data_IF_169958516262
#
_entry.id   IF_169958516262
#
_cell.length_a   1.000
_cell.length_b   1.000
_cell.length_c   1.000
_cell.angle_alpha   90.00
_cell.angle_beta   90.00
_cell.angle_gamma   90.00
#
_symmetry.space_group_name_H-M   'P 1'
#
loop_
_entity.id
_entity.type
_entity.pdbx_description
1 polymer ?
#
# COMPACT_ATOMS: atom_id res chain seq x y z
N UNK A 1 29.25 17.35 -17.03
CA UNK A 1 27.92 18.03 -16.62
C UNK A 1 27.42 17.57 -15.63
N UNK A 2 26.95 17.80 -14.42
CA UNK A 2 26.22 17.33 -13.77
C UNK A 2 24.43 18.04 -14.24
N UNK A 3 23.78 16.48 -14.23
CA UNK A 3 22.35 16.12 -14.91
C UNK A 3 21.39 16.91 -13.57
N UNK A 4 21.00 17.87 -14.15
CA UNK A 4 20.18 18.69 -12.90
C UNK A 4 18.48 17.65 -12.88
N UNK A 5 17.56 16.72 -11.54
CA UNK A 5 17.03 15.76 -11.59
C UNK A 5 15.82 16.57 -11.32
N UNK A 6 14.85 16.70 -11.22
CA UNK A 6 13.41 16.15 -10.68
C UNK A 6 12.65 15.19 -10.71
N UNK A 7 12.59 14.26 -9.29
CA UNK A 7 11.66 13.33 -9.15
C UNK A 7 10.66 13.60 -9.29
N UNK A 8 9.50 13.16 -9.52
CA UNK A 8 8.16 13.00 -9.32
C UNK A 8 7.42 11.72 -8.75
N UNK A 9 6.67 11.80 -7.96
CA UNK A 9 6.15 10.83 -6.94
C UNK A 9 5.51 11.18 -6.05
N UNK A 10 5.07 9.98 -5.21
CA UNK A 10 3.96 10.10 -4.06
C UNK A 10 4.50 10.19 -2.67
N UNK A 11 5.66 10.65 -2.26
CA UNK A 11 6.46 10.63 -1.37
C UNK A 11 6.99 9.00 -0.54
N UNK A 12 7.08 8.24 -1.37
CA UNK A 12 7.35 7.11 -1.18
C UNK A 12 8.74 6.66 -1.81
N UNK A 13 8.46 5.53 -3.15
CA UNK A 13 9.49 5.39 -4.04
C UNK A 13 10.88 6.65 -4.86
N UNK A 14 9.92 7.53 -4.37
CA UNK A 14 10.81 9.16 -4.89
C UNK A 14 11.80 9.16 -4.09
N UNK A 15 11.58 9.07 -2.37
CA UNK A 15 12.89 9.21 -1.58
C UNK A 15 13.30 8.02 -1.56
N UNK A 16 12.81 6.58 -2.20
CA UNK A 16 13.66 5.68 -2.12
C UNK A 16 15.06 5.38 -3.14
N UNK A 17 14.28 5.73 -4.47
CA UNK A 17 15.04 6.30 -5.65
C UNK A 17 16.37 7.04 -5.23
N UNK A 18 15.85 8.12 -4.96
CA UNK A 18 16.77 9.89 -4.24
C UNK A 18 18.05 8.24 -3.40
N UNK A 19 17.65 7.65 -2.54
CA UNK A 19 18.49 7.28 -1.31
C UNK A 19 19.05 6.38 -1.49
N UNK A 20 18.97 5.12 -2.80
CA UNK A 20 19.67 4.30 -3.26
C UNK A 20 20.69 4.76 -4.45
N UNK A 21 20.12 5.61 -5.52
CA UNK A 21 20.34 5.96 -6.68
C UNK A 21 21.24 7.30 -6.63
N UNK A 22 20.80 8.80 -6.24
CA UNK A 22 20.96 9.75 -6.34
C UNK A 22 21.36 10.40 -5.09
N UNK A 23 21.34 10.03 -4.02
CA UNK A 23 21.97 10.59 -2.57
C UNK A 23 23.69 11.25 -2.75
N UNK A 24 24.30 10.10 -2.85
CA UNK A 24 25.82 10.26 -3.21
C UNK A 24 26.31 10.24 -4.30
N UNK A 25 25.46 10.70 -5.45
CA UNK A 25 25.98 10.54 -6.82
C UNK A 25 26.30 12.17 -7.45
N UNK A 26 27.25 12.15 -7.64
CA UNK A 26 27.93 13.80 -8.61
C UNK A 26 27.46 13.80 -9.62
N UNK A 27 27.09 12.64 -10.78
CA UNK A 27 26.97 12.86 -11.56
C UNK A 27 25.16 13.48 -11.94
N UNK A 28 24.47 14.00 -10.92
CA UNK A 28 22.99 14.10 -10.58
C UNK A 28 23.10 15.21 -9.44
N UNK A 29 22.34 16.21 -9.68
CA UNK A 29 21.90 16.99 -9.42
C UNK A 29 20.42 17.07 -8.55
N UNK A 30 19.85 16.27 -7.83
CA UNK A 30 18.06 16.52 -8.00
C UNK A 30 17.71 17.98 -7.22
N UNK A 31 16.97 18.92 -8.18
CA UNK A 31 16.69 20.21 -7.42
C UNK A 31 15.32 20.58 -7.03
N UNK A 32 14.74 18.85 -7.03
CA UNK A 32 13.23 19.11 -6.28
C UNK A 32 12.63 17.84 -6.27
N UNK A 33 11.71 17.41 -5.69
CA UNK A 33 11.05 16.12 -5.74
C UNK A 33 9.03 16.97 -6.43
N UNK A 34 8.74 15.86 -6.74
CA UNK A 34 6.51 16.54 -6.60
C UNK A 34 6.07 16.00 -5.80
N UNK A 35 4.54 16.18 -5.33
CA UNK A 35 4.23 15.09 -4.41
C UNK A 35 2.70 15.14 -5.05
N UNK A 36 1.85 14.64 -5.04
CA UNK A 36 0.81 14.22 -5.36
C UNK A 36 0.13 12.70 -4.68
N UNK A 37 -1.46 13.33 -4.41
CA UNK A 37 -2.25 12.32 -3.43
C UNK A 37 -1.96 12.10 -2.10
N UNK A 38 -0.67 12.34 -1.56
CA UNK A 38 -0.34 12.84 0.25
C UNK A 38 -0.79 13.59 0.59
N UNK A 39 -1.30 13.90 1.58
CA UNK A 39 -2.19 15.18 2.22
C UNK A 39 -0.87 15.93 3.08
N UNK A 40 -0.38 16.95 2.75
CA UNK A 40 0.46 17.22 3.98
C UNK A 40 2.22 16.85 3.62
N UNK A 41 2.19 16.51 2.66
CA UNK A 41 3.82 16.79 1.77
C UNK A 41 4.39 17.75 1.12
N UNK A 42 3.27 18.15 -0.10
CA UNK A 42 3.69 19.20 -0.45
C UNK A 42 4.16 20.96 -0.03
N UNK A 43 5.02 21.31 -0.11
CA UNK A 43 5.49 22.75 0.24
C UNK A 43 6.33 22.24 1.20
N UNK A 44 6.78 20.89 1.80
CA UNK A 44 7.99 20.86 2.72
C UNK A 44 9.04 20.52 1.74
N UNK A 45 10.33 20.42 2.48
CA UNK A 45 11.49 19.92 2.30
C UNK A 45 11.87 18.56 2.63
N UNK A 46 12.64 17.87 1.82
CA UNK A 46 13.33 16.53 1.89
C UNK A 46 14.08 16.52 3.27
N UNK A 47 14.61 16.08 4.18
CA UNK A 47 15.16 17.00 5.62
C UNK A 47 16.75 16.75 4.99
N UNK A 48 17.63 17.98 5.13
CA UNK A 48 19.03 17.52 4.80
C UNK A 48 19.82 16.76 5.79
N UNK A 49 19.34 15.95 6.77
CA UNK A 49 19.83 14.84 7.93
C UNK A 49 19.62 13.75 7.14
N UNK A 50 18.79 13.25 6.13
CA UNK A 50 18.49 12.52 5.30
C UNK A 50 19.11 12.71 3.57
N UNK A 51 19.66 13.90 3.37
CA UNK A 51 19.71 14.28 1.77
C UNK A 51 21.30 13.56 1.57
N UNK A 52 21.73 13.25 2.34
CA UNK A 52 23.46 13.22 2.40
C UNK A 52 24.40 14.48 2.39
N UNK A 53 25.29 14.66 1.79
CA UNK A 53 26.58 15.40 1.95
C UNK A 53 26.31 16.78 0.64
N UNK A 54 25.49 15.99 -0.48
CA UNK A 54 25.65 17.07 -1.42
C UNK A 54 24.55 17.66 -1.64
N UNK A 55 23.47 17.90 -0.41
CA UNK A 55 21.79 18.33 -0.24
C UNK A 55 22.10 19.26 1.10
N UNK A 56 22.79 20.00 1.89
CA UNK A 56 22.87 20.42 2.94
C UNK A 56 21.75 21.25 3.75
N UNK A 57 20.49 22.09 2.70
CA UNK A 57 19.56 22.35 2.62
C UNK A 57 18.57 21.76 2.52
N UNK A 58 18.82 20.46 2.31
CA UNK A 58 17.34 19.34 1.89
C UNK A 58 16.96 19.78 0.65
N UNK A 59 16.13 18.97 0.31
CA UNK A 59 15.58 19.50 -1.48
C UNK A 59 13.84 19.69 -1.42
N UNK A 60 13.62 20.82 -2.15
CA UNK A 60 12.18 21.38 -1.76
C UNK A 60 11.59 20.04 -2.99
N UNK A 61 10.04 20.32 -1.97
CA UNK A 61 9.10 19.49 -2.33
C UNK A 61 7.70 20.48 -3.15
N UNK A 62 7.59 20.25 -4.37
CA UNK A 62 6.13 20.97 -4.91
C UNK A 62 5.15 20.31 -5.89
N UNK A 63 3.93 21.16 -5.35
CA UNK A 63 3.13 20.35 -6.12
C UNK A 63 3.12 19.47 -7.10
N UNK A 64 3.01 18.27 -8.15
CA UNK A 64 2.32 18.25 -8.80
C UNK A 64 2.12 19.03 -10.17
N UNK A 65 1.03 19.58 -9.70
CA UNK A 65 0.30 21.02 -11.32
C UNK A 65 1.65 22.13 -11.33
N UNK A 66 2.37 22.37 -10.89
CA UNK A 66 3.72 23.07 -11.14
C UNK A 66 4.87 22.34 -11.92
N UNK A 67 4.74 20.84 -12.46
CA UNK A 67 5.91 20.02 -13.19
C UNK A 67 6.30 21.02 -14.51
N UNK A 68 5.73 21.34 -15.19
CA UNK A 68 6.03 22.29 -16.19
C UNK A 68 6.65 23.02 -16.27
N UNK A 69 6.27 24.21 -15.24
CA UNK A 69 7.09 25.54 -14.98
C UNK A 69 8.31 25.43 -14.55
N UNK A 70 8.30 24.13 -12.91
CA UNK A 70 9.47 23.69 -12.47
C UNK A 70 10.47 22.99 -13.00
N UNK A 71 10.31 22.67 -14.56
CA UNK A 71 11.11 22.23 -15.21
C UNK A 71 12.34 23.67 -16.09
N UNK A 72 11.10 24.07 -16.11
CA UNK A 72 11.81 25.63 -17.02
C UNK A 72 12.82 25.97 -16.33
N UNK A 73 12.03 26.71 -14.86
CA UNK A 73 12.55 27.39 -13.80
C UNK A 73 13.37 27.03 -13.47
N UNK A 74 13.51 25.45 -13.04
CA UNK A 74 14.96 25.08 -12.39
C UNK A 74 15.75 24.13 -13.64
N UNK A 75 15.80 24.79 -14.78
CA UNK A 75 16.69 24.57 -16.01
C UNK A 75 16.96 22.48 -15.28
N UNK A 76 15.70 21.97 -15.59
CA UNK A 76 15.70 20.36 -14.78
C UNK A 76 16.50 19.95 -16.65
N UNK A 77 17.27 19.20 -16.85
CA UNK A 77 17.44 18.03 -17.56
C UNK A 77 16.78 17.14 -17.61
N UNK A 78 16.53 16.38 -16.85
CA UNK A 78 15.57 14.63 -16.19
C UNK A 78 14.75 14.87 -15.55
N UNK A 79 13.73 14.71 -15.59
CA UNK A 79 12.69 14.17 -14.88
C UNK A 79 12.27 12.02 -14.72
N UNK A 80 12.39 12.00 -13.63
CA UNK A 80 12.49 10.77 -13.23
C UNK A 80 10.83 10.14 -12.60
N UNK A 81 10.62 9.09 -13.38
CA UNK A 81 9.57 8.79 -13.11
C UNK A 81 8.98 8.29 -11.85
N UNK A 82 8.88 8.19 -10.28
CA UNK A 82 8.67 7.27 -9.38
C UNK A 82 7.13 7.16 -8.40
N UNK A 83 6.19 7.32 -9.69
CA UNK A 83 4.81 6.36 -8.84
C UNK A 83 5.04 4.95 -9.07
N UNK A 84 3.84 4.54 -8.26
CA UNK A 84 2.76 3.30 -9.01
C UNK A 84 1.30 3.84 -8.83
N UNK A 85 0.65 2.37 -9.37
CA UNK A 85 -0.40 2.13 -9.17
C UNK A 85 -1.75 3.52 -10.04
N UNK A 86 -0.76 3.61 -11.55
CA UNK A 86 -1.76 4.63 -12.12
C UNK A 86 -1.32 3.81 -13.42
N UNK A 87 -2.65 4.01 -14.18
CA UNK A 87 -2.00 3.65 -15.39
C UNK A 87 -1.57 3.84 -16.70
N UNK A 88 -0.89 3.26 -17.56
CA UNK A 88 0.20 3.29 -18.30
C UNK A 88 -0.41 4.39 -19.63
N UNK A 89 -1.26 5.18 -19.67
CA UNK A 89 -1.68 5.88 -19.85
C UNK A 89 -1.21 7.01 -19.75
N UNK A 90 -1.36 7.07 -18.03
CA UNK A 90 -1.13 8.83 -17.30
C UNK A 90 0.42 8.46 -17.48
N UNK A 91 0.98 7.56 -17.24
CA UNK A 91 2.59 7.76 -17.55
C UNK A 91 2.72 8.32 -18.96
N UNK A 92 2.40 7.92 -20.51
CA UNK A 92 2.42 8.47 -21.34
C UNK A 92 2.35 9.57 -21.07
N UNK A 93 1.05 9.98 -20.82
CA UNK A 93 0.78 11.45 -21.18
C UNK A 93 1.69 12.51 -19.95
N UNK A 94 2.37 11.93 -19.01
CA UNK A 94 3.30 13.39 -17.90
C UNK A 94 4.59 12.78 -18.86
N UNK A 95 5.18 11.52 -19.47
CA UNK A 95 6.48 11.66 -20.73
C UNK A 95 6.18 12.69 -21.46
N UNK A 96 4.99 12.74 -22.31
CA UNK A 96 4.60 13.70 -23.40
C UNK A 96 5.01 14.96 -22.37
N UNK A 97 4.32 15.17 -21.61
CA UNK A 97 4.21 16.79 -21.05
C UNK A 97 6.11 17.31 -20.80
N UNK A 98 6.93 16.56 -20.13
CA UNK A 98 7.93 16.47 -19.65
C UNK A 98 9.19 17.06 -20.93
N UNK A 99 8.96 16.05 -22.08
CA UNK A 99 9.39 15.97 -23.41
C UNK A 99 9.07 17.23 -23.83
N UNK A 100 7.58 17.65 -23.95
CA UNK A 100 7.23 19.41 -24.26
C UNK A 100 8.18 20.32 -23.49
N UNK A 101 8.35 20.20 -22.08
CA UNK A 101 9.11 20.73 -22.00
C UNK A 101 10.28 21.23 -21.53
N UNK A 102 10.75 20.03 -22.37
CA UNK A 102 12.48 20.32 -22.46
C UNK A 102 13.36 19.20 -22.22
N UNK A 103 12.91 18.68 -20.56
CA UNK A 103 13.68 17.45 -20.14
C UNK A 103 13.43 15.78 -20.63
N UNK A 104 14.23 15.18 -20.48
CA UNK A 104 14.50 13.88 -20.41
C UNK A 104 13.55 12.95 -19.34
N UNK A 105 12.60 11.97 -20.07
CA UNK A 105 11.81 11.00 -18.92
C UNK A 105 12.25 10.22 -19.07
N UNK A 106 12.47 9.73 -17.74
CA UNK A 106 13.43 8.74 -17.15
C UNK A 106 12.34 7.75 -16.16
N UNK A 107 12.24 6.46 -16.31
CA UNK A 107 11.94 5.43 -15.65
C UNK A 107 12.73 4.66 -15.50
N UNK A 108 13.29 4.10 -14.05
CA UNK A 108 14.02 3.58 -13.25
C UNK A 108 13.49 2.02 -12.97
N UNK A 109 14.34 1.10 -13.92
CA UNK A 109 14.56 -0.35 -13.40
C UNK A 109 15.08 -1.06 -12.02
N UNK A 110 14.54 -1.67 -12.07
CA UNK A 110 14.98 -3.08 -10.50
C UNK A 110 16.52 -2.81 -10.01
N UNK A 111 17.53 -3.17 -10.92
CA UNK A 111 19.27 -3.02 -10.72
C UNK A 111 19.22 -1.82 -10.02
N UNK A 112 18.87 -0.50 -10.33
CA UNK A 112 19.28 0.96 -10.08
C UNK A 112 18.52 1.19 -8.87
N UNK A 113 17.33 0.62 -8.36
CA UNK A 113 16.64 0.61 -7.18
C UNK A 113 15.99 -0.36 -6.32
N UNK A 114 16.38 -1.20 -6.46
CA UNK A 114 16.88 -2.36 -5.48
C UNK A 114 17.97 -2.85 -4.77
N UNK A 115 18.06 -2.61 -2.86
CA UNK A 115 19.12 -3.03 -2.55
C UNK A 115 19.45 -4.58 -2.21
N UNK A 116 20.65 -4.89 -1.41
CA UNK A 116 20.80 -6.15 -1.40
C UNK A 116 21.07 -6.80 -0.18
N UNK A 117 20.23 -7.58 0.24
CA UNK A 117 20.25 -8.08 1.56
C UNK A 117 21.24 -9.17 1.92
N UNK A 118 21.66 -9.24 3.14
CA UNK A 118 22.60 -10.25 3.48
C UNK A 118 21.82 -11.55 4.35
N UNK A 119 20.05 -11.58 4.10
CA UNK A 119 19.81 -12.35 4.71
C UNK A 119 18.70 -12.86 3.59
N UNK A 120 18.30 -13.85 3.45
CA UNK A 120 16.60 -13.90 2.18
C UNK A 120 15.94 -13.01 2.26
N UNK A 121 15.36 -12.94 1.50
CA UNK A 121 14.10 -11.78 1.33
C UNK A 121 13.07 -12.44 0.35
N UNK A 122 11.50 -12.59 0.72
CA UNK A 122 10.29 -12.92 0.43
C UNK A 122 9.49 -11.54 -0.37
N UNK A 123 9.41 -11.45 -1.14
CA UNK A 123 8.63 -10.08 -1.33
C UNK A 123 7.08 -10.48 -1.69
N UNK A 124 6.01 -9.76 -1.37
CA UNK A 124 4.83 -9.67 -1.46
C UNK A 124 4.17 -8.50 -2.08
N UNK A 125 4.12 -8.54 -3.69
CA UNK A 125 3.70 -7.51 -4.45
C UNK A 125 2.20 -7.58 -4.83
N UNK A 126 1.97 -6.56 -5.90
CA UNK A 126 0.55 -6.93 -6.55
C UNK A 126 0.83 -6.07 -7.59
N UNK A 127 -0.31 -6.20 -8.37
CA UNK A 127 -0.78 -5.95 -9.97
C UNK A 127 -1.35 -4.96 -9.53
N UNK A 128 -2.50 -4.89 -8.98
CA UNK A 128 -3.19 -3.44 -8.30
C UNK A 128 -3.17 -3.28 -6.66
N UNK A 129 -3.40 -2.26 -6.03
CA UNK A 129 -4.09 -1.98 -4.85
C UNK A 129 -5.26 -2.59 -4.65
N UNK A 130 -5.02 -3.17 -3.18
CA UNK A 130 -6.75 -3.97 -2.78
C UNK A 130 -6.60 -5.48 -3.74
N UNK A 131 -5.47 -6.17 -4.08
CA UNK A 131 -5.94 -7.15 -4.13
C UNK A 131 -5.35 -8.10 -3.47
N UNK A 132 -5.31 -7.93 -2.23
CA UNK A 132 -5.16 -8.52 -0.65
C UNK A 132 -3.49 -9.18 -0.52
N UNK A 133 -2.63 -8.34 -0.57
CA UNK A 133 -1.31 -8.41 -0.62
C UNK A 133 -1.43 -8.83 1.01
N UNK A 134 -1.80 -7.80 2.11
CA UNK A 134 -1.84 -8.06 3.43
C UNK A 134 -1.96 -9.32 3.86
N UNK A 135 -2.70 -9.81 3.64
CA UNK A 135 -3.72 -10.91 3.93
C UNK A 135 -2.75 -12.28 3.45
N UNK A 136 -2.04 -12.10 2.35
CA UNK A 136 -0.74 -13.13 1.56
C UNK A 136 0.33 -13.20 2.33
N UNK A 137 1.38 -11.50 3.12
CA UNK A 137 1.89 -11.34 3.65
C UNK A 137 1.78 -12.09 5.12
N UNK A 138 0.47 -11.76 5.62
CA UNK A 138 0.34 -12.94 6.79
C UNK A 138 0.66 -14.11 6.69
N UNK A 139 -0.08 -14.61 5.59
CA UNK A 139 0.01 -15.94 5.40
C UNK A 139 1.32 -16.48 5.39
N UNK A 140 2.41 -15.77 4.12
CA UNK A 140 3.70 -16.12 4.60
C UNK A 140 4.45 -16.15 5.17
N UNK A 141 4.08 -15.24 6.19
CA UNK A 141 4.73 -15.18 7.35
C UNK A 141 4.02 -15.73 8.50
N UNK A 142 3.43 -16.50 8.91
CA UNK A 142 2.86 -17.75 9.41
C UNK A 142 3.40 -18.83 8.80
N UNK A 143 3.55 -18.90 7.64
CA UNK A 143 4.21 -20.39 7.19
C UNK A 143 5.70 -20.33 7.47
N UNK A 144 6.53 -19.55 7.33
CA UNK A 144 8.09 -19.27 7.39
C UNK A 144 8.23 -19.44 9.09
N UNK A 145 7.64 -18.96 10.14
CA UNK A 145 7.53 -18.85 11.40
C UNK A 145 7.06 -20.27 11.91
N UNK A 146 6.43 -21.04 11.48
CA UNK A 146 5.80 -22.65 11.95
C UNK A 146 7.05 -22.88 11.60
N UNK A 147 7.72 -22.94 10.39
CA UNK A 147 9.36 -23.78 9.80
C UNK A 147 10.36 -23.03 10.90
N UNK A 148 9.92 -22.54 11.98
CA UNK A 148 11.13 -21.93 12.62
C UNK A 148 12.21 -21.25 12.49
N UNK A 149 11.48 -19.95 11.17
CA UNK A 149 12.57 -18.58 11.41
C UNK A 149 11.91 -17.83 12.02
N UNK A 150 12.60 -16.83 12.14
CA UNK A 150 12.53 -15.11 12.51
C UNK A 150 12.34 -14.55 11.63
N UNK A 151 11.24 -13.67 11.67
CA UNK A 151 10.88 -13.07 10.28
C UNK A 151 10.01 -11.81 10.46
N UNK A 152 10.43 -10.58 9.95
CA UNK A 152 9.84 -9.29 10.09
C UNK A 152 9.26 -8.67 8.63
N UNK A 153 8.13 -7.76 8.55
CA UNK A 153 7.82 -7.24 7.50
C UNK A 153 8.52 -6.01 7.79
N UNK A 154 9.08 -5.50 6.53
CA UNK A 154 9.28 -4.26 6.45
C UNK A 154 8.24 -3.80 5.54
N UNK A 155 7.73 -2.60 5.82
CA UNK A 155 6.22 -2.14 4.81
C UNK A 155 6.77 -0.95 4.22
N UNK A 156 6.44 -0.93 2.99
CA UNK A 156 6.53 0.39 2.14
C UNK A 156 6.12 1.48 2.82
N UNK A 157 6.65 3.04 2.21
CA UNK A 157 6.76 4.07 2.67
C UNK A 157 5.97 4.55 3.00
N UNK A 158 4.92 5.15 4.11
CA UNK A 158 3.63 6.31 4.81
C UNK A 158 4.01 7.34 5.46
N UNK A 159 4.90 7.85 4.92
CA UNK A 159 6.03 8.98 5.12
C UNK A 159 4.60 10.68 5.71
N UNK A 160 3.73 10.06 6.63
CA UNK A 160 2.76 11.41 7.19
C UNK A 160 2.88 11.76 8.32
N UNK A 161 4.56 11.83 9.14
CA UNK A 161 4.61 12.15 9.93
C UNK A 161 5.97 13.16 9.46
N UNK A 162 6.70 13.58 10.75
CA UNK A 162 8.25 13.87 10.18
C UNK A 162 9.22 13.13 10.17
N UNK A 163 9.86 13.46 8.63
CA UNK A 163 10.47 12.19 8.04
C UNK A 163 12.09 12.20 8.54
N UNK A 164 12.89 12.75 8.98
CA UNK A 164 13.43 12.99 9.68
C UNK A 164 13.50 11.85 11.16
N UNK A 165 12.09 11.73 11.69
CA UNK A 165 12.06 11.05 12.89
C UNK A 165 11.74 9.93 12.69
N UNK A 166 11.40 9.76 11.41
CA UNK A 166 10.67 8.41 10.34
C UNK A 166 11.66 7.94 9.86
N UNK A 167 13.02 8.34 10.05
CA UNK A 167 14.36 7.67 9.40
C UNK A 167 14.35 5.99 9.48
N UNK A 168 14.33 5.69 10.30
CA UNK A 168 13.95 4.28 10.52
C UNK A 168 12.80 3.49 11.86
N UNK A 169 12.10 3.19 11.69
CA UNK A 169 11.06 3.25 12.69
C UNK A 169 10.43 1.22 13.27
N UNK A 170 10.85 0.88 14.19
CA UNK A 170 10.97 -1.09 14.67
C UNK A 170 9.70 -0.82 15.53
N UNK A 171 8.63 -1.69 15.25
CA UNK A 171 7.42 -2.11 16.02
C UNK A 171 7.54 -3.56 16.47
N UNK A 172 7.39 -3.67 17.31
CA UNK A 172 7.51 -5.32 18.25
C UNK A 172 5.96 -5.06 19.07
N UNK A 173 4.95 -3.83 19.54
CA UNK A 173 4.23 -4.15 20.16
C UNK A 173 3.35 -2.90 19.98
N UNK A 174 2.05 -2.86 20.68
CA UNK A 174 1.34 -1.64 19.92
C UNK A 174 1.79 -0.53 20.65
N UNK A 175 2.78 -0.39 21.87
CA UNK A 175 2.83 0.94 22.62
C UNK A 175 4.12 1.21 21.49
N UNK A 176 4.14 1.15 20.50
CA UNK A 176 5.31 1.49 19.28
C UNK A 176 4.30 2.04 18.10
N UNK A 177 3.35 2.16 18.19
CA UNK A 177 2.42 2.51 17.45
C UNK A 177 1.86 4.05 18.31
N UNK A 178 1.61 3.92 19.49
CA UNK A 178 1.19 5.40 19.97
C UNK A 178 2.99 6.04 20.24
N UNK A 179 4.15 5.47 20.73
CA UNK A 179 5.12 6.12 20.51
C UNK A 179 5.60 6.82 19.15
N UNK A 180 5.27 6.57 17.97
CA UNK A 180 5.70 6.97 16.82
C UNK A 180 4.02 7.64 15.97
N UNK A 181 3.55 8.00 16.98
CA UNK A 181 2.71 8.72 16.38
C UNK A 181 1.88 8.22 15.33
N UNK A 182 1.71 6.64 15.30
CA UNK A 182 1.05 6.12 13.63
C UNK A 182 -0.68 6.67 13.41
N UNK A 183 -0.46 7.00 12.20
CA UNK A 183 -1.96 7.28 11.78
C UNK A 183 -2.55 6.25 11.59
N UNK A 184 -4.14 5.74 11.49
CA UNK A 184 -5.28 4.65 11.32
C UNK A 184 -4.91 4.08 9.66
N UNK A 185 -4.26 5.02 9.21
CA UNK A 185 -3.71 4.24 7.78
C UNK A 185 -2.17 3.12 8.07
N UNK A 186 -1.39 3.65 8.65
CA UNK A 186 0.08 3.18 9.60
C UNK A 186 -0.58 2.33 10.09
N UNK A 187 -1.66 2.35 11.08
CA UNK A 187 -1.99 1.13 11.94
C UNK A 187 -2.94 0.07 11.51
N UNK A 188 -3.44 0.09 10.15
CA UNK A 188 -4.00 -0.63 9.42
C UNK A 188 -2.95 -1.77 9.02
N UNK A 189 -2.02 -1.14 8.33
CA UNK A 189 -0.89 -1.91 7.62
C UNK A 189 -0.06 -2.89 8.74
N UNK A 190 0.14 -2.15 10.17
CA UNK A 190 1.04 -2.79 10.99
C UNK A 190 0.14 -3.47 12.23
N UNK A 191 -0.72 -2.93 12.89
CA UNK A 191 -1.58 -4.22 13.57
C UNK A 191 -1.88 -5.30 12.92
N UNK A 192 -2.24 -5.58 11.99
CA UNK A 192 -2.35 -7.20 11.51
C UNK A 192 -1.22 -8.15 11.83
N UNK A 193 0.13 -7.40 11.42
CA UNK A 193 1.43 -8.05 11.91
C UNK A 193 2.09 -8.45 12.97
N UNK A 194 1.52 -7.17 14.15
CA UNK A 194 1.74 -7.40 15.24
C UNK A 194 0.34 -8.33 16.30
N UNK A 195 -0.57 -8.49 15.67
CA UNK A 195 -1.44 -9.55 16.05
C UNK A 195 -0.88 -10.76 16.29
N UNK A 196 -0.32 -10.98 15.06
CA UNK A 196 0.57 -11.85 14.89
C UNK A 196 1.84 -12.58 15.64
N UNK A 197 2.29 -11.53 16.17
CA UNK A 197 3.81 -11.54 17.07
C UNK A 197 4.51 -11.37 15.60
N UNK A 198 4.39 -11.01 14.39
CA UNK A 198 5.58 -10.24 13.47
C UNK A 198 6.26 -9.01 13.98
N UNK A 199 7.37 -8.66 14.01
CA UNK A 199 7.92 -7.67 14.05
C UNK A 199 7.72 -6.50 12.57
N UNK A 200 7.13 -5.05 12.76
CA UNK A 200 7.13 -4.42 11.75
C UNK A 200 8.48 -3.44 11.45
N UNK A 201 9.20 -3.37 10.43
CA UNK A 201 9.84 -2.34 9.96
C UNK A 201 9.16 -1.53 9.06
N UNK A 202 9.41 0.13 9.51
CA UNK A 202 9.05 0.93 7.92
C UNK A 202 9.89 1.99 8.32
N UNK A 203 9.60 3.33 7.32
CA UNK A 203 10.25 4.22 7.71
C UNK A 203 10.27 5.08 6.18
N UNK A 204 12.04 6.23 6.29
CA UNK A 204 12.13 6.63 4.61
C UNK A 204 13.15 6.24 4.05
N UNK A 205 13.72 5.43 5.40
CA UNK A 205 15.80 4.66 4.59
C UNK A 205 15.31 3.59 4.54
N UNK A 206 15.53 3.07 3.53
CA UNK A 206 15.29 1.70 3.15
C UNK A 206 16.83 1.03 3.57
N UNK A 207 17.54 1.59 3.13
CA UNK A 207 18.80 0.63 3.50
C UNK A 207 18.94 0.67 4.92
N UNK A 208 18.81 1.75 5.65
CA UNK A 208 19.21 2.27 6.77
C UNK A 208 17.78 0.15 7.68
N UNK A 209 16.83 0.71 7.44
CA UNK A 209 15.80 -0.02 8.06
C UNK A 209 16.63 -1.40 7.71
N UNK A 210 16.80 -1.96 6.60
CA UNK A 210 16.91 -2.80 5.96
C UNK A 210 18.02 -4.03 6.78
N UNK A 211 19.44 -3.02 7.13
CA UNK A 211 20.53 -3.31 8.09
C UNK A 211 19.79 -3.70 9.48
N UNK A 212 19.20 -3.03 10.09
CA UNK A 212 17.97 -3.00 11.43
C UNK A 212 18.01 -4.20 11.16
N UNK A 213 16.51 -4.52 10.24
CA UNK A 213 15.92 -5.83 10.59
C UNK A 213 17.08 -6.87 10.50
N UNK A 214 17.84 -7.05 9.15
CA UNK A 214 18.87 -8.02 9.12
C UNK A 214 19.72 -8.48 10.56
N UNK A 215 19.98 -7.74 11.38
CA UNK A 215 20.60 -8.48 13.15
C UNK A 215 19.41 -9.28 13.76
N UNK A 216 18.09 -8.85 13.54
CA UNK A 216 17.32 -9.22 14.22
C UNK A 216 16.06 -10.53 13.90
N UNK A 217 16.72 -11.01 12.07
CA UNK A 217 15.49 -12.17 11.60
C UNK A 217 16.67 -12.69 10.91
N UNK A 218 16.18 -13.88 10.69
CA UNK A 218 16.48 -15.29 9.53
C UNK A 218 15.89 -14.68 8.05
N UNK A 219 15.05 -14.84 7.87
CA UNK A 219 14.08 -14.36 6.56
C UNK A 219 13.96 -12.53 6.54
N UNK A 220 13.76 -11.89 5.83
CA UNK A 220 12.99 -10.30 5.51
C UNK A 220 11.90 -10.73 4.87
N UNK A 221 10.56 -10.36 5.19
CA UNK A 221 9.61 -10.14 4.32
C UNK A 221 9.22 -8.73 3.66
N UNK A 222 9.33 -8.67 2.58
CA UNK A 222 8.73 -7.77 2.20
C UNK A 222 7.62 -7.25 1.85
N UNK A 223 6.66 -6.63 2.78
CA UNK A 223 5.09 -5.95 2.52
C UNK A 223 4.97 -5.23 1.47
N UNK A 224 4.93 -4.68 0.06
CA UNK A 224 4.44 -4.22 -0.63
C UNK A 224 3.60 -3.10 -0.50
N UNK A 225 3.63 -1.73 -0.89
CA UNK A 225 2.77 -0.92 -1.17
C UNK A 225 2.21 -0.85 -2.68
N UNK A 226 1.19 -0.39 -2.39
CA UNK A 226 -0.04 -0.07 -3.35
C UNK A 226 0.16 -1.29 -4.34
N UNK A 227 0.93 -1.33 -5.90
CA UNK A 227 1.28 -2.59 -6.71
C UNK A 227 2.50 -2.28 -6.93
N UNK A 228 3.53 -1.35 -6.13
CA UNK A 228 5.15 -1.17 -6.26
C UNK A 228 6.05 -2.37 -6.13
N UNK A 229 6.87 -2.31 -6.96
CA UNK A 229 7.83 -3.37 -6.93
C UNK A 229 8.82 -3.62 -5.88
N UNK A 230 9.37 -4.37 -5.08
CA UNK A 230 10.24 -4.71 -4.38
C UNK A 230 11.33 -3.49 -4.17
N UNK A 231 11.59 -2.95 -3.05
CA UNK A 231 12.80 -2.33 -3.17
C UNK A 231 13.98 -3.09 -2.44
N UNK A 232 13.69 -4.00 -2.43
CA UNK A 232 14.82 -5.07 -2.25
C UNK A 232 15.06 -6.68 -2.99
N UNK A 233 16.48 -6.41 -3.25
CA UNK A 233 16.48 -7.94 -4.30
C UNK A 233 16.05 -9.03 -3.67
N UNK A 234 14.98 -9.39 -3.90
CA UNK A 234 14.08 -11.02 -3.67
C UNK A 234 14.92 -12.21 -3.92
N UNK A 235 14.29 -12.99 -3.16
CA UNK A 235 14.96 -14.64 -3.51
C UNK A 235 13.49 -15.44 -4.31
N UNK A 236 12.87 -14.88 -3.30
CA UNK A 236 10.83 -15.04 -3.94
C UNK A 236 10.32 -14.14 -4.00
N UNK A 237 9.22 -13.96 -5.64
CA UNK A 237 8.60 -12.84 -5.87
C UNK A 237 6.99 -13.69 -5.93
N UNK A 238 6.16 -13.13 -4.81
CA UNK A 238 5.15 -13.72 -4.86
C UNK A 238 3.98 -11.82 -5.25
N UNK A 239 3.22 -12.23 -6.09
CA UNK A 239 2.70 -11.46 -7.14
C UNK A 239 1.12 -11.19 -7.08
N UNK A 240 0.61 -10.76 -6.08
CA UNK A 240 -1.10 -11.25 -6.22
C UNK A 240 -1.57 -10.62 -7.28
N UNK A 241 -2.71 -11.34 -7.59
CA UNK A 241 -3.64 -11.02 -8.76
C UNK A 241 -5.35 -10.00 -8.27
N UNK A 242 -5.55 -10.34 -9.29
CA UNK A 242 -7.28 -9.89 -8.78
C UNK A 242 -8.32 -9.91 -9.85
N UNK A 243 -8.51 -11.29 -10.01
CA UNK A 243 -10.12 -11.80 -11.04
C UNK A 243 -11.27 -10.55 -10.84
N UNK A 244 -11.41 -9.46 -9.56
CA UNK A 244 -12.56 -8.75 -9.97
C UNK A 244 -11.96 -7.50 -10.93
N UNK A 245 -10.66 -7.29 -11.06
CA UNK A 245 -10.51 -6.26 -12.31
C UNK A 245 -9.41 -6.91 -13.35
N UNK A 246 -9.96 -7.53 -14.28
CA UNK A 246 -9.30 -8.32 -15.64
C UNK A 246 -8.53 -7.11 -16.36
N UNK A 247 -6.52 -7.72 -16.97
CA UNK A 247 -6.16 -6.86 -17.46
C UNK A 247 -5.58 -5.71 -16.83
N UNK A 248 -5.81 -5.74 -15.47
CA UNK A 248 -4.93 -4.48 -14.52
C UNK A 248 -3.59 -5.27 -14.48
N UNK A 249 -3.27 -6.57 -14.71
CA UNK A 249 -1.98 -7.57 -14.86
C UNK A 249 -1.54 -6.49 -16.25
N UNK A 250 -1.85 -6.01 -16.81
CA UNK A 250 -1.13 -5.39 -18.59
C UNK A 250 -1.32 -4.28 -18.71
N UNK A 251 -2.55 -3.09 -18.13
CA UNK A 251 -2.55 -1.85 -18.09
C UNK A 251 -2.39 -0.71 -17.07
N UNK A 252 -1.81 -1.43 -16.00
CA UNK A 252 -1.52 -0.67 -14.96
C UNK A 252 0.17 -0.58 -14.45
N UNK A 253 0.93 0.84 -14.10
CA UNK A 253 2.57 0.91 -13.68
C UNK A 253 2.66 0.96 -12.33
N UNK A 254 3.44 0.23 -11.54
CA UNK A 254 4.46 -0.96 -12.28
C UNK A 254 3.39 -2.52 -11.94
N UNK A 255 2.18 -2.13 -11.79
CA UNK A 255 1.74 -3.87 -12.13
C UNK A 255 1.65 -4.97 -13.26
N UNK A 256 1.98 -4.24 -14.08
CA UNK A 256 2.76 -5.39 -15.30
C UNK A 256 4.20 -5.38 -14.87
N UNK A 257 4.95 -4.39 -14.60
CA UNK A 257 6.47 -5.09 -13.92
C UNK A 257 6.33 -6.06 -12.89
N UNK A 258 5.48 -6.08 -12.07
CA UNK A 258 5.52 -6.87 -11.09
C UNK A 258 4.82 -8.52 -11.71
N UNK A 259 3.95 -8.48 -12.89
CA UNK A 259 3.68 -9.78 -13.34
C UNK A 259 4.59 -10.30 -14.17
N UNK A 260 5.32 -8.92 -14.88
CA UNK A 260 6.31 -9.91 -15.80
C UNK A 260 7.40 -10.75 -15.21
N UNK A 261 7.84 -10.11 -13.77
CA UNK A 261 8.72 -10.04 -12.78
C UNK A 261 8.44 -11.47 -11.77
N UNK A 262 7.32 -12.18 -11.90
CA UNK A 262 6.90 -12.82 -10.63
C UNK A 262 7.83 -14.47 -10.57
N UNK A 263 7.62 -14.59 -9.55
CA UNK A 263 8.06 -16.04 -9.14
C UNK A 263 6.54 -17.33 -9.43
N UNK A 264 6.17 -16.27 -8.64
CA UNK A 264 4.66 -17.24 -7.84
C UNK A 264 3.62 -15.83 -7.68
N UNK A 265 2.21 -16.05 -9.20
CA UNK A 265 1.25 -15.65 -8.47
C UNK A 265 0.48 -16.42 -7.63
N UNK A 266 -0.80 -14.86 -6.83
CA UNK A 266 -1.42 -15.55 -6.08
C UNK A 266 -2.98 -15.03 -6.90
N UNK A 267 -3.81 -15.60 -7.79
CA UNK A 267 -4.80 -15.28 -8.23
C UNK A 267 -5.97 -15.49 -6.32
N UNK A 268 -6.42 -14.18 -6.01
CA UNK A 268 -6.94 -13.84 -4.69
C UNK A 268 -8.28 -13.70 -4.96
N UNK A 269 -8.95 -14.04 -4.19
CA UNK A 269 -10.80 -13.66 -4.07
C UNK A 269 -11.38 -14.70 -5.60
N UNK A 270 -11.24 -15.46 -5.55
CA UNK A 270 -11.82 -16.37 -6.39
C UNK A 270 -12.88 -16.84 -6.10
N UNK A 271 -13.41 -17.01 -4.90
CA UNK A 271 -14.44 -17.31 -4.49
C UNK A 271 -15.21 -16.36 -4.93
N UNK A 272 -15.47 -14.86 -5.08
CA UNK A 272 -16.41 -14.23 -5.24
C UNK A 272 -16.40 -13.55 -6.58
N UNK A 273 -15.33 -13.67 -7.30
CA UNK A 273 -15.03 -13.24 -8.53
C UNK A 273 -16.30 -13.76 -9.48
N UNK A 274 -16.16 -13.29 -10.72
CA UNK A 274 -16.81 -14.13 -11.79
C UNK A 274 -15.66 -15.36 -12.49
N UNK A 275 -16.19 -16.64 -12.91
CA UNK A 275 -15.77 -17.59 -13.37
C UNK A 275 -14.72 -17.15 -14.70
N UNK A 276 -15.56 -16.30 -15.38
CA UNK A 276 -14.89 -15.79 -16.60
C UNK A 276 -13.64 -15.37 -16.40
N UNK A 277 -13.82 -14.29 -15.32
CA UNK A 277 -12.56 -13.12 -15.02
C UNK A 277 -11.18 -13.71 -14.77
N UNK A 278 -11.63 -14.66 -13.74
CA UNK A 278 -10.49 -15.68 -13.15
C UNK A 278 -9.93 -16.52 -14.49
N UNK A 279 -10.60 -17.26 -15.37
CA UNK A 279 -10.01 -17.43 -16.34
C UNK A 279 -9.09 -16.29 -17.23
N UNK A 280 -9.86 -14.87 -17.49
CA UNK A 280 -9.32 -13.98 -18.36
C UNK A 280 -7.75 -13.39 -17.42
N UNK A 281 -7.81 -12.99 -16.41
CA UNK A 281 -6.52 -13.35 -15.56
C UNK A 281 -5.81 -14.27 -15.85
N UNK A 282 -5.80 -15.49 -15.35
CA UNK A 282 -5.10 -16.79 -15.34
C UNK A 282 -4.81 -17.25 -17.09
N UNK A 283 -5.03 -16.64 -17.98
CA UNK A 283 -4.29 -16.40 -19.44
C UNK A 283 -3.66 -15.18 -19.48
N UNK A 284 -3.84 -14.01 -18.98
CA UNK A 284 -3.19 -12.81 -19.24
C UNK A 284 -1.58 -12.80 -18.48
N UNK A 285 -1.95 -13.19 -16.77
CA UNK A 285 -0.68 -13.43 -16.39
C UNK A 285 0.53 -14.96 -16.60
N UNK A 286 -0.03 -16.09 -17.76
CA UNK A 286 0.89 -16.88 -18.35
C UNK A 286 1.15 -16.32 -19.87
N UNK A 287 0.79 -15.61 -20.57
CA UNK A 287 0.84 -15.15 -21.93
C UNK A 287 2.19 -14.03 -21.25
N UNK A 288 1.80 -13.08 -19.83
CA UNK A 288 3.10 -12.04 -20.16
C UNK A 288 4.08 -12.90 -19.18
N UNK A 289 4.40 -14.67 -18.27
CA UNK A 289 5.25 -14.90 -17.33
C UNK A 289 4.62 -16.62 -17.44
N UNK A 290 5.05 -17.07 -18.90
CA UNK A 290 4.26 -18.44 -18.64
C UNK A 290 5.31 -19.63 -17.09
N UNK A 291 6.70 -18.94 -16.71
CA UNK A 291 7.56 -19.89 -15.86
C UNK A 291 7.06 -19.88 -14.78
N UNK A 292 5.65 -18.68 -14.11
CA UNK A 292 5.63 -18.46 -12.58
C UNK A 292 4.94 -19.60 -12.26
N UNK A 293 4.54 -19.90 -10.97
CA UNK A 293 3.84 -21.10 -10.39
C UNK A 293 2.55 -19.93 -10.50
N UNK A 294 1.60 -20.83 -10.02
CA UNK A 294 -0.17 -20.17 -10.02
C UNK A 294 -0.67 -20.64 -9.00
N UNK A 295 -1.30 -20.46 -8.08
CA UNK A 295 -2.11 -20.36 -6.65
C UNK A 295 -3.25 -19.65 -7.25
N UNK A 296 -4.42 -20.32 -6.58
CA UNK A 296 -5.47 -19.40 -6.79
C UNK A 296 -5.82 -19.87 -5.20
N UNK A 297 -6.61 -18.68 -4.58
CA UNK A 297 -7.07 -18.25 -3.58
C UNK A 297 -8.21 -17.98 -3.04
N UNK A 298 -8.98 -18.11 -1.86
CA UNK A 298 -9.96 -17.39 -1.47
C UNK A 298 -9.76 -16.35 -0.29
N UNK A 299 -10.54 -15.26 -0.07
CA UNK A 299 -11.02 -14.51 0.82
C UNK A 299 -11.64 -14.77 1.82
N UNK A 300 -11.98 -15.43 2.54
CA UNK A 300 -13.17 -15.67 3.63
C UNK A 300 -13.16 -14.21 4.41
N UNK A 301 -14.24 -13.97 4.97
CA UNK A 301 -15.01 -13.09 5.87
C UNK A 301 -15.20 -13.75 7.18
N UNK A 302 -14.30 -12.72 8.25
CA UNK A 302 -15.06 -13.29 9.28
C UNK A 302 -15.37 -12.13 10.28
N UNK A 303 -16.34 -12.49 10.98
CA UNK A 303 -17.31 -11.61 12.30
C UNK A 303 -17.44 -12.41 13.68
N UNK A 304 -17.18 -11.80 14.29
CA UNK A 304 -17.30 -12.60 15.65
C UNK A 304 -18.93 -12.28 16.10
N UNK A 305 -19.87 -11.89 15.86
CA UNK A 305 -21.25 -11.91 16.31
C UNK A 305 -21.84 -11.63 15.03
N UNK A 306 -21.93 -12.34 14.32
CA UNK A 306 -22.63 -12.21 12.83
C UNK A 306 -24.36 -12.42 12.79
N UNK A 307 -24.87 -13.07 13.83
CA UNK A 307 -26.34 -12.70 13.99
C UNK A 307 -26.45 -10.87 14.28
N UNK A 308 -25.61 -10.70 15.00
CA UNK A 308 -26.09 -9.25 15.34
C UNK A 308 -26.10 -7.96 13.85
N UNK A 309 -25.94 -8.47 12.98
CA UNK A 309 -25.84 -8.20 11.67
C UNK A 309 -27.54 -8.02 11.35
N UNK A 310 -28.08 -9.36 11.43
CA UNK A 310 -28.94 -9.65 10.44
C UNK A 310 -30.22 -8.55 11.53
N UNK A 311 -31.33 -8.24 9.80
CA UNK A 311 -32.06 -7.61 9.91
C UNK A 311 -32.22 -6.17 10.59
N UNK A 312 -30.55 -5.50 10.70
CA UNK A 312 -30.17 -4.47 11.56
C UNK A 312 -30.15 -3.26 10.32
N UNK A 313 -30.72 -2.01 11.07
CA UNK A 313 -29.67 -0.97 9.76
C UNK A 313 -28.32 -0.60 10.40
N UNK A 314 -27.51 -0.87 9.05
CA UNK A 314 -25.86 -0.73 9.80
C UNK A 314 -25.47 0.18 8.88
N UNK A 315 -24.52 0.99 9.27
CA UNK A 315 -23.40 1.87 8.58
C UNK A 315 -22.02 1.12 8.31
N UNK A 316 -21.83 1.10 6.90
CA UNK A 316 -20.63 0.51 6.62
C UNK A 316 -19.32 1.22 6.62
N UNK A 317 -18.29 1.13 7.15
CA UNK A 317 -16.65 1.52 7.21
C UNK A 317 -15.99 1.00 6.79
N UNK A 318 -15.44 1.08 5.71
CA UNK A 318 -14.03 0.68 4.86
C UNK A 318 -12.30 1.40 5.02
N UNK A 319 -11.83 0.44 4.25
CA UNK A 319 -10.47 0.91 4.14
C UNK A 319 -10.23 2.20 3.40
N UNK A 320 -9.94 3.01 3.34
CA UNK A 320 -9.24 4.38 2.52
C UNK A 320 -9.32 4.18 1.41
N UNK A 321 -7.87 3.96 1.79
CA UNK A 321 -6.95 3.53 0.36
C UNK A 321 -8.02 2.31 -0.89
N UNK A 322 -8.83 1.69 -0.54
CA UNK A 322 -9.48 0.52 -1.13
C UNK A 322 -10.31 1.08 -1.96
N UNK A 323 -11.03 2.13 -1.38
CA UNK A 323 -11.60 3.18 -1.80
C UNK A 323 -11.41 3.97 -3.09
N UNK A 324 -10.55 4.68 -2.38
CA UNK A 324 -10.36 6.22 -3.04
C UNK A 324 -9.06 5.78 -4.07
N UNK A 325 -8.07 5.84 -4.14
CA UNK A 325 -6.67 5.31 -5.03
C UNK A 325 -6.90 3.62 -5.51
N UNK A 326 -7.85 2.78 -4.84
CA UNK A 326 -7.84 1.76 -5.50
C UNK A 326 -8.97 1.28 -6.16
N UNK A 327 -9.85 2.51 -6.50
CA UNK A 327 -11.20 2.05 -7.22
C UNK A 327 -12.04 1.35 -6.90
N UNK A 328 -12.12 0.53 -5.68
CA UNK A 328 -12.90 -0.34 -5.68
C UNK A 328 -14.50 0.29 -4.89
N UNK A 329 -15.89 0.02 -5.46
CA UNK A 329 -16.83 0.89 -5.23
C UNK A 329 -17.45 -0.05 -3.84
N UNK A 330 -16.83 -1.06 -3.35
CA UNK A 330 -17.00 -1.83 -2.33
C UNK A 330 -16.55 -2.80 -1.12
N UNK A 331 -16.15 -2.57 -0.10
CA UNK A 331 -15.35 -4.39 0.47
C UNK A 331 -15.65 -4.64 1.33
N UNK A 332 -15.11 -5.22 2.67
CA UNK A 332 -15.17 -6.33 3.16
C UNK A 332 -16.59 -6.05 4.19
N UNK A 333 -17.20 -5.15 4.48
CA UNK A 333 -17.62 -4.51 5.22
C UNK A 333 -19.31 -4.89 4.69
N UNK A 334 -19.25 -4.25 3.08
CA UNK A 334 -20.04 -4.08 2.61
C UNK A 334 -20.78 -5.77 2.36
N UNK A 335 -19.46 -6.62 1.88
CA UNK A 335 -19.97 -8.20 1.69
C UNK A 335 -20.65 -8.27 2.62
N UNK A 336 -19.68 -8.85 3.96
CA UNK A 336 -20.52 -8.71 5.21
C UNK A 336 -21.81 -8.26 5.23
N UNK A 337 -22.30 -7.07 5.27
CA UNK A 337 -23.39 -6.78 5.90
C UNK A 337 -24.21 -7.50 4.90
N UNK A 338 -24.16 -7.67 3.55
CA UNK A 338 -24.99 -8.48 2.68
C UNK A 338 -25.25 -9.71 2.98
N UNK A 339 -23.91 -10.62 3.43
CA UNK A 339 -23.97 -12.27 3.49
C UNK A 339 -24.55 -12.24 4.46
N UNK A 340 -24.14 -11.44 5.45
CA UNK A 340 -25.03 -12.15 7.29
C UNK A 340 -26.40 -11.05 7.48
N UNK A 341 -27.23 -10.56 6.34
CA UNK A 341 -28.75 -10.52 6.28
C UNK A 341 -28.97 -9.43 6.44
N UNK A 342 -28.28 -7.89 6.53
CA UNK A 342 -28.61 -6.55 6.89
C UNK A 342 -29.59 -6.23 6.39
N UNK A 343 -30.50 -5.45 7.21
CA UNK A 343 -31.84 -4.93 6.63
C UNK A 343 -31.61 -4.01 5.63
N UNK A 344 -30.75 -3.17 5.55
CA UNK A 344 -30.31 -1.68 5.01
C UNK A 344 -28.83 -1.35 5.28
N UNK A 345 -28.17 -1.02 4.38
CA UNK A 345 -26.87 -0.05 4.57
C UNK A 345 -27.47 1.04 4.40
N UNK A 346 -27.05 2.00 5.22
CA UNK A 346 -27.31 3.38 5.40
C UNK A 346 -26.60 4.35 5.08
N UNK A 347 -26.88 5.48 3.98
CA UNK A 347 -26.10 6.08 3.76
C UNK A 347 -25.59 7.34 4.58
N UNK A 348 -23.76 7.00 4.39
CA UNK A 348 -23.52 8.01 5.97
C UNK A 348 -23.52 9.63 5.48
N UNK A 349 -23.64 10.03 4.39
CA UNK A 349 -23.37 11.63 3.62
C UNK A 349 -24.81 12.31 3.92
N UNK A 350 -25.76 11.98 5.17
CA UNK A 350 -26.59 12.99 5.52
C UNK A 350 -25.81 13.02 7.25
N UNK A 351 -25.40 12.42 7.53
CA UNK A 351 -24.30 12.50 8.85
C UNK A 351 -23.22 13.12 8.90
N UNK A 352 -22.31 12.77 7.50
CA UNK A 352 -20.95 13.09 7.41
C UNK A 352 -20.69 14.78 8.43
N UNK A 353 -19.51 15.05 8.59
CA UNK A 353 -19.18 16.69 8.77
C UNK A 353 -17.75 16.80 8.41
N UNK A 354 -17.96 17.99 8.65
CA UNK A 354 -15.88 18.52 8.18
C UNK A 354 -15.36 18.14 7.23
N UNK A 355 -14.37 17.40 7.37
CA UNK A 355 -13.45 16.78 6.42
C UNK A 355 -13.99 15.42 5.83
N UNK A 356 -14.60 14.84 6.39
CA UNK A 356 -15.40 13.53 5.62
C UNK A 356 -16.40 14.12 4.83
N UNK A 357 -16.95 15.50 4.88
CA UNK A 357 -18.26 16.09 3.72
C UNK A 357 -16.89 16.35 2.50
N UNK A 358 -15.89 16.58 2.76
CA UNK A 358 -15.02 16.89 1.58
C UNK A 358 -14.24 15.89 1.21
N UNK A 359 -14.22 14.86 1.74
CA UNK A 359 -13.70 13.18 0.88
C UNK A 359 -14.67 12.96 0.29
N UNK A 360 -15.85 13.08 0.51
CA UNK A 360 -16.77 12.85 -0.42
C UNK A 360 -17.16 13.45 -1.84
N UNK A 361 -17.30 14.67 -1.48
CA UNK A 361 -16.69 15.58 -2.57
C UNK A 361 -16.10 15.09 -3.73
N UNK A 362 -14.72 14.71 -3.12
CA UNK A 362 -13.35 14.61 -3.70
C UNK A 362 -13.34 13.09 -4.26
N UNK A 363 -14.51 11.95 -3.81
CA UNK A 363 -14.57 10.65 -4.01
C UNK A 363 -16.26 10.72 -4.09
N UNK A 364 -16.95 11.19 -5.33
CA UNK A 364 -18.50 11.18 -5.29
C UNK A 364 -18.95 9.69 -5.56
N UNK A 365 -17.61 8.80 -6.03
CA UNK A 365 -18.49 7.54 -6.85
C UNK A 365 -18.31 6.41 -5.63
N UNK A 366 -17.93 7.09 -3.94
CA UNK A 366 -17.65 5.95 -2.75
C UNK A 366 -19.06 5.38 -2.67
N UNK A 367 -20.36 6.11 -3.10
CA UNK A 367 -21.65 5.52 -2.84
C UNK A 367 -21.92 5.33 -0.98
N UNK A 368 -22.47 4.09 -0.46
CA UNK A 368 -23.09 4.41 0.49
C UNK A 368 -22.22 3.99 1.47
N UNK A 369 -21.25 4.36 1.77
CA UNK A 369 -19.78 3.66 2.27
C UNK A 369 -18.83 4.56 2.55
N UNK A 370 -18.86 4.82 4.30
CA UNK A 370 -17.88 5.84 5.28
C UNK A 370 -16.41 5.49 4.56
N UNK A 371 -15.42 5.78 4.03
CA UNK A 371 -14.37 5.48 4.34
C UNK A 371 -13.50 6.13 5.59
N UNK A 372 -12.26 5.07 5.93
CA UNK A 372 -11.71 5.42 6.94
C UNK A 372 -10.88 6.09 7.19
N UNK A 373 -11.36 7.34 7.47
CA UNK A 373 -10.31 8.73 7.42
C UNK A 373 -9.36 8.47 8.43
N UNK A 374 -8.14 8.95 8.54
CA UNK A 374 -7.32 9.30 10.24
C UNK A 374 -6.31 9.88 9.85
N UNK A 375 -5.66 10.49 9.02
CA UNK A 375 -4.39 11.51 8.81
C UNK A 375 -3.87 12.06 10.33
N UNK A 376 -4.81 12.35 10.78
CA UNK A 376 -4.34 13.07 11.94
C UNK A 376 -5.89 13.41 13.24
N UNK A 377 -5.70 13.65 14.21
CA UNK A 377 -6.35 14.02 15.23
C UNK A 377 -7.81 14.60 15.02
N UNK A 378 -7.72 15.40 14.17
CA UNK A 378 -8.68 15.75 13.81
C UNK A 378 -9.73 15.30 12.72
N UNK A 379 -8.88 14.59 11.75
CA UNK A 379 -9.60 13.37 10.73
C UNK A 379 -10.26 12.13 11.72
N UNK A 380 -10.11 12.09 12.64
CA UNK A 380 -10.04 10.89 13.33
C UNK A 380 -11.64 11.51 14.60
N UNK A 381 -11.53 12.57 14.74
CA UNK A 381 -12.91 13.19 15.54
C UNK A 381 -13.95 13.42 14.53
N UNK A 382 -13.56 13.76 13.08
CA UNK A 382 -14.45 13.73 12.11
C UNK A 382 -15.22 12.52 12.20
N UNK A 383 -13.94 11.37 11.64
CA UNK A 383 -15.06 9.78 11.67
C UNK A 383 -15.53 9.81 12.61
N UNK A 384 -15.29 9.62 14.04
CA UNK A 384 -16.02 9.71 15.30
C UNK A 384 -17.43 10.67 15.11
N UNK A 385 -17.35 11.41 14.95
CA UNK A 385 -18.53 12.37 15.01
C UNK A 385 -19.64 12.16 14.14
N UNK A 386 -18.98 11.43 13.10
CA UNK A 386 -19.95 10.95 11.73
C UNK A 386 -20.48 9.59 12.24
N UNK A 387 -19.88 8.81 12.53
CA UNK A 387 -20.79 7.86 12.95
C UNK A 387 -21.34 7.66 13.76
N UNK A 388 -21.22 8.49 15.05
CA UNK A 388 -21.89 8.74 16.15
C UNK A 388 -23.09 9.94 15.63
N UNK A 389 -23.15 10.06 15.26
CA UNK A 389 -24.55 11.06 13.95
C UNK A 389 -25.23 10.13 13.23
N UNK A 390 -24.82 9.08 12.68
CA UNK A 390 -25.69 8.41 11.76
C UNK A 390 -26.55 7.58 12.71
N UNK A 391 -27.60 7.61 12.00
CA UNK A 391 -28.79 6.73 12.48
C UNK A 391 -28.71 5.65 12.04
N UNK A 392 -28.32 4.42 12.32
CA UNK A 392 -27.83 3.29 12.36
C UNK A 392 -28.17 2.14 13.94
N UNK A 393 -28.44 0.79 13.53
CA UNK A 393 -28.47 0.03 14.88
C UNK A 393 -27.25 -0.53 15.24
N UNK A 394 -26.03 -0.75 14.30
CA UNK A 394 -24.97 -1.28 14.18
C UNK A 394 -23.70 -0.65 13.24
N UNK A 395 -23.03 -0.39 13.50
CA UNK A 395 -21.76 -0.17 12.78
C UNK A 395 -20.69 -1.40 12.26
N UNK A 396 -21.16 -2.09 10.85
CA UNK A 396 -19.93 -2.76 10.75
C UNK A 396 -18.50 -2.78 9.93
N UNK A 397 -17.75 -2.59 10.43
CA UNK A 397 -16.21 -2.33 10.18
C UNK A 397 -15.11 -3.14 9.61
N UNK A 398 -15.01 -2.78 7.92
CA UNK A 398 -13.89 -3.91 6.77
C UNK A 398 -12.70 -3.01 7.33
N UNK A 399 -12.22 -2.33 8.28
CA UNK A 399 -10.96 -1.51 8.66
C UNK A 399 -9.89 -3.01 9.39
N UNK A 400 -8.61 -2.97 8.44
CA UNK A 400 -7.86 -3.82 9.44
C UNK A 400 -7.74 -3.63 10.67
N UNK A 401 -7.96 -2.33 11.14
CA UNK A 401 -8.15 -1.78 12.90
C UNK A 401 -8.97 -2.15 13.23
N UNK A 402 -8.90 -2.53 14.44
CA UNK A 402 -10.03 -2.39 15.79
C UNK A 402 -10.49 -0.48 15.78
N UNK A 403 -11.30 -0.10 15.35
CA UNK A 403 -11.45 1.35 15.30
C UNK A 403 -11.97 1.71 16.76
N UNK A 404 -12.19 0.79 17.52
CA UNK A 404 -12.67 1.37 19.27
C UNK A 404 -11.32 1.28 19.65
N UNK A 405 -10.13 1.05 19.25
CA UNK A 405 -8.96 1.44 20.31
C UNK A 405 -8.43 3.00 19.76
N UNK A 406 -8.45 3.31 18.23
CA UNK A 406 -8.41 4.56 18.41
C UNK A 406 -10.03 5.88 18.28
N UNK A 407 -10.72 5.54 18.27
CA UNK A 407 -12.21 6.67 18.39
C UNK A 407 -13.24 5.45 19.32
N UNK A 408 -14.32 6.35 20.06
CA UNK A 408 -14.97 6.52 20.55
C UNK A 408 -16.45 6.67 20.16
N UNK A 409 -16.93 5.50 19.16
CA UNK A 409 -17.94 5.07 18.80
C UNK A 409 -19.04 5.09 20.14
N UNK A 410 -20.46 5.65 19.82
CA UNK A 410 -21.51 5.60 20.75
C UNK A 410 -22.74 3.97 20.49
N UNK A 411 -22.00 3.45 19.43
CA UNK A 411 -22.71 1.99 18.99
C UNK A 411 -22.00 0.93 18.78
N UNK A 412 -22.84 -0.16 18.89
CA UNK A 412 -22.16 -1.34 18.94
C UNK A 412 -21.41 -1.84 17.33
N UNK A 413 -20.43 -2.28 17.14
CA UNK A 413 -19.29 -2.16 16.26
C UNK A 413 -18.85 -3.94 16.20
N UNK A 414 -19.38 -4.13 14.92
CA UNK A 414 -18.63 -5.28 14.50
C UNK A 414 -17.62 -5.48 13.46
N UNK A 415 -16.36 -5.98 13.66
CA UNK A 415 -15.47 -5.66 12.73
C UNK A 415 -15.13 -6.76 11.70
N UNK A 416 -15.16 -7.00 10.43
CA UNK A 416 -14.61 -7.77 9.55
C UNK A 416 -13.36 -8.32 9.32
N UNK A 417 -12.89 -9.15 9.67
CA UNK A 417 -11.78 -9.88 8.98
C UNK A 417 -11.54 -10.70 7.86
N UNK A 418 -10.39 -10.53 7.29
CA UNK A 418 -10.18 -11.80 5.93
C UNK A 418 -8.74 -12.22 6.44
N UNK A 419 -8.43 -13.28 5.93
CA UNK A 419 -7.69 -14.02 5.56
C UNK A 419 -7.21 -15.01 4.24
N UNK A 420 -6.00 -15.19 3.56
CA UNK A 420 -6.09 -15.92 2.61
C UNK A 420 -5.92 -17.10 2.90
N UNK A 421 -6.79 -17.91 2.25
CA UNK A 421 -7.24 -19.37 2.14
C UNK A 421 -6.71 -20.03 0.12
N UNK A 422 -5.69 -20.87 0.47
CA UNK A 422 -5.59 -21.27 -0.83
C UNK A 422 -6.35 -22.61 -1.17
N UNK A 423 -6.19 -22.92 -2.85
CA UNK A 423 -7.05 -23.70 -3.17
C UNK A 423 -6.53 -24.78 -3.65
N UNK A 424 -6.38 -25.51 -3.62
CA UNK A 424 -5.80 -26.78 -4.26
C UNK A 424 -4.22 -26.93 -4.03
N UNK A 425 -3.28 -26.97 -5.19
CA UNK A 425 -2.20 -27.27 -5.77
C UNK A 425 -1.02 -26.48 -6.45
N UNK A 426 0.22 -25.98 -6.55
CA UNK A 426 0.55 -26.02 -4.91
C UNK A 426 -0.04 -25.34 -4.11
N UNK A 427 0.61 -25.09 -2.75
CA UNK A 427 0.18 -23.99 -2.02
C UNK A 427 1.67 -23.06 -1.55
N UNK A 428 1.64 -22.21 -0.94
CA UNK A 428 2.73 -21.40 -0.70
C UNK A 428 3.65 -22.15 0.43
N UNK A 429 2.97 -22.70 1.47
CA UNK A 429 3.23 -23.57 1.77
C UNK A 429 4.99 -24.75 1.69
N UNK A 430 4.23 -25.07 0.57
CA UNK A 430 5.03 -26.38 -0.35
C UNK A 430 5.96 -25.46 -1.23
N UNK A 431 5.79 -24.05 -1.56
CA UNK A 431 6.67 -23.25 -2.01
C UNK A 431 8.35 -23.29 -1.16
N UNK A 432 7.39 -22.44 -0.53
CA UNK A 432 8.46 -21.86 1.01
C UNK A 432 9.30 -22.88 1.61
N UNK A 433 8.72 -24.09 1.66
CA UNK A 433 9.14 -25.53 2.18
C UNK A 433 10.57 -26.02 1.10
N UNK A 434 10.10 -25.97 0.13
CA UNK A 434 11.13 -26.05 -1.09
C UNK A 434 12.16 -25.12 -1.30
N UNK A 435 11.87 -23.83 -1.34
CA UNK A 435 12.64 -22.83 -0.98
C UNK A 435 13.67 -22.87 -0.18
N UNK A 436 13.03 -22.52 1.30
CA UNK A 436 14.01 -22.17 2.23
C UNK A 436 13.53 -23.23 3.14
N UNK A 437 13.06 -24.70 3.12
CA UNK A 437 13.23 -25.57 4.16
C UNK A 437 14.92 -26.08 4.64
N UNK A 438 14.84 -26.20 5.91
CA UNK A 438 16.11 -26.53 6.59
C UNK A 438 16.41 -27.69 6.37
#
# INVERSE_FOLDING_TARGET
MTIRTLIMGAAGRDFHNFNVYFRDNNDYLVVAFTATQIPNIEGRRYPAVLAGSLYPEGIPIYPESELRELIKKLNVDQVVFAYSDVEHEYVMHKAALVNEAGADFRIMGMNNTQLKSSKPVVSVTAVRTGSGKSQTTRRVSLILRDMGYRVAAIRHPMPYGDLAKQKVQRFADYSDLDKHECTIEEREEYEPHLDNGVIVYAGVDYEAILRQAEEEVDIVLWDGGNNDFSFYKEDLAIVVVDPHRPGHETSYYPGETNTIHADVFVINKVDTADPENVIKVRENIHRLNPNALVIEGASPLFVEDPEAIRGKRVLVVEDGPTLTHGGMKYGAAYVAARRFGAKEIVDPRPFAVRTIVDTYNKYPETGTILPAMGYGAEQMQDLEDTINNSDVDLVVSGTPIDLNRVIKVNKPLQRVRYELQEIGQPTLEAILKAKFGK
#
